data_IF_643574702932
#
_entry.id   IF_643574702932
#
_cell.length_a   1.000
_cell.length_b   1.000
_cell.length_c   1.000
_cell.angle_alpha   90.00
_cell.angle_beta   90.00
_cell.angle_gamma   90.00
#
_symmetry.space_group_name_H-M   'P 1'
#
loop_
_entity.id
_entity.type
_entity.pdbx_description
1 polymer ?
#
# COMPACT_ATOMS: atom_id res chain seq x y z
N UNK A 1 22.58 38.47 42.72
CA UNK A 1 23.81 38.33 41.26
C UNK A 1 23.15 39.25 40.21
N UNK A 2 23.85 39.99 39.18
CA UNK A 2 23.58 40.83 38.78
C UNK A 2 23.11 39.56 37.18
N UNK A 3 21.77 40.02 36.47
CA UNK A 3 21.25 39.13 35.49
C UNK A 3 21.52 39.91 34.20
N UNK A 4 21.97 39.82 33.31
CA UNK A 4 22.81 40.57 32.60
C UNK A 4 21.47 40.76 31.31
N UNK A 5 20.68 40.05 30.56
CA UNK A 5 19.91 40.08 29.77
C UNK A 5 18.94 40.08 30.24
N UNK A 6 18.30 40.22 31.41
CA UNK A 6 17.36 39.59 31.89
C UNK A 6 15.97 38.77 31.62
N UNK A 7 16.73 37.60 31.45
CA UNK A 7 16.14 36.42 31.30
C UNK A 7 15.16 35.49 32.93
N UNK A 8 15.90 36.34 34.26
CA UNK A 8 15.48 35.67 35.17
C UNK A 8 16.56 34.82 35.91
N UNK A 9 17.61 34.27 35.36
CA UNK A 9 18.11 33.15 35.45
C UNK A 9 19.71 33.80 35.58
N UNK A 10 20.69 33.24 36.66
CA UNK A 10 21.45 34.03 37.07
C UNK A 10 22.41 33.26 37.62
N UNK A 11 23.99 33.49 37.21
CA UNK A 11 25.23 32.88 37.95
C UNK A 11 25.42 31.42 37.25
N UNK A 12 25.83 30.81 38.11
CA UNK A 12 25.86 29.48 37.37
C UNK A 12 24.95 28.26 36.95
N UNK A 13 23.82 28.65 36.83
CA UNK A 13 22.52 28.32 36.98
C UNK A 13 21.99 28.97 35.21
N UNK A 14 22.85 30.23 34.89
CA UNK A 14 22.58 30.42 33.65
C UNK A 14 23.60 30.18 32.89
N UNK A 15 23.23 29.25 31.74
CA UNK A 15 24.47 28.71 30.24
C UNK A 15 23.98 29.34 28.99
N UNK A 16 23.78 30.79 29.21
CA UNK A 16 23.78 31.95 28.39
C UNK A 16 24.03 33.21 29.07
N UNK A 17 24.72 33.71 29.78
CA UNK A 17 24.57 34.55 30.44
C UNK A 17 24.55 35.97 29.71
N UNK A 18 24.71 36.04 28.59
CA UNK A 18 24.23 37.69 27.75
C UNK A 18 23.14 37.31 26.64
N UNK A 19 22.47 36.54 26.71
CA UNK A 19 21.83 36.00 25.55
C UNK A 19 20.28 35.68 26.39
N UNK A 20 19.19 36.18 26.36
CA UNK A 20 17.92 36.15 26.77
C UNK A 20 17.66 34.31 26.71
N UNK A 21 17.78 33.73 27.36
CA UNK A 21 17.11 32.45 27.02
C UNK A 21 16.39 31.70 27.95
N UNK A 22 15.32 31.94 28.70
CA UNK A 22 14.79 31.55 30.06
C UNK A 22 14.36 30.29 30.14
N UNK A 23 14.41 29.20 29.33
CA UNK A 23 14.26 28.20 29.31
C UNK A 23 15.82 27.44 29.12
N UNK A 24 16.51 28.08 29.70
CA UNK A 24 18.09 27.30 29.85
C UNK A 24 18.32 26.08 29.11
N UNK A 25 17.28 25.95 27.89
CA UNK A 25 17.85 24.94 26.92
C UNK A 25 19.44 24.33 26.91
N UNK A 26 19.53 23.13 26.86
CA UNK A 26 21.27 22.52 26.76
C UNK A 26 20.80 21.37 26.23
N UNK A 27 21.16 21.26 24.68
CA UNK A 27 20.64 20.22 24.12
C UNK A 27 21.63 18.81 24.13
N UNK A 28 22.74 19.08 24.18
CA UNK A 28 23.97 18.79 23.79
C UNK A 28 24.37 17.90 25.29
N UNK A 29 23.84 19.02 26.58
CA UNK A 29 24.26 18.51 27.55
C UNK A 29 25.77 19.34 28.30
N UNK A 30 26.59 20.56 27.66
CA UNK A 30 28.12 20.70 27.99
C UNK A 30 27.98 21.77 28.72
N UNK A 31 26.77 22.34 28.89
CA UNK A 31 26.69 23.65 29.74
C UNK A 31 26.65 24.78 29.02
N UNK A 32 26.58 24.97 27.82
CA UNK A 32 26.38 25.83 27.32
C UNK A 32 25.20 25.97 26.86
N UNK A 33 24.29 26.98 26.76
CA UNK A 33 22.63 26.69 26.28
C UNK A 33 22.39 27.16 24.88
N UNK A 34 21.45 26.15 24.14
CA UNK A 34 21.39 26.41 22.98
C UNK A 34 20.99 27.67 22.22
N UNK A 35 20.81 29.03 22.82
CA UNK A 35 20.84 30.07 22.55
C UNK A 35 22.22 30.57 22.29
N UNK A 36 23.24 30.41 22.63
CA UNK A 36 24.52 30.62 22.65
C UNK A 36 25.44 29.73 22.00
N UNK A 37 25.15 28.43 22.03
CA UNK A 37 25.89 27.47 21.34
C UNK A 37 26.06 27.42 19.58
N UNK A 38 27.21 27.33 19.05
CA UNK A 38 27.20 26.89 17.97
C UNK A 38 27.10 26.22 17.03
N UNK A 39 26.66 24.56 17.76
CA UNK A 39 26.45 23.60 18.19
C UNK A 39 25.51 22.85 18.61
N UNK A 40 24.29 22.81 18.88
CA UNK A 40 23.35 22.88 20.01
C UNK A 40 23.36 21.09 20.27
N UNK A 41 23.59 20.67 19.34
CA UNK A 41 23.77 19.09 19.12
C UNK A 41 25.29 18.10 19.74
N UNK A 42 26.11 18.98 19.19
CA UNK A 42 27.60 18.61 19.07
C UNK A 42 28.07 17.43 18.37
N UNK A 43 27.16 17.50 17.50
CA UNK A 43 27.85 16.47 15.91
C UNK A 43 28.98 16.36 15.44
N UNK A 44 29.38 18.47 15.76
CA UNK A 44 30.82 18.53 14.99
C UNK A 44 30.43 19.46 13.74
N UNK A 45 28.59 19.78 13.37
CA UNK A 45 28.10 20.38 12.11
C UNK A 45 27.55 21.53 13.33
N UNK A 46 27.92 23.00 12.44
CA UNK A 46 27.62 24.19 13.28
C UNK A 46 25.90 24.32 12.53
N UNK A 47 24.92 24.61 13.28
CA UNK A 47 23.54 25.11 13.44
C UNK A 47 23.11 25.69 12.13
N UNK A 48 24.00 26.92 11.83
CA UNK A 48 23.83 27.41 10.56
C UNK A 48 23.99 26.46 9.45
N UNK A 49 24.52 25.63 9.46
CA UNK A 49 24.94 24.79 8.48
C UNK A 49 24.79 22.95 8.50
N UNK A 50 23.56 22.91 9.76
CA UNK A 50 23.02 22.07 10.31
C UNK A 50 21.88 21.53 9.74
N UNK A 51 21.44 20.45 9.16
CA UNK A 51 19.98 20.36 8.36
C UNK A 51 19.12 19.70 9.87
N UNK A 52 20.05 19.22 10.57
CA UNK A 52 19.25 18.80 12.28
C UNK A 52 19.48 19.51 12.93
N UNK A 53 19.83 20.73 13.70
CA UNK A 53 20.70 21.31 14.77
C UNK A 53 20.67 20.81 16.37
N UNK A 54 19.38 19.91 16.16
CA UNK A 54 18.92 19.54 17.73
C UNK A 54 19.47 18.05 17.84
N UNK A 55 19.19 17.00 17.02
CA UNK A 55 19.75 16.00 16.80
C UNK A 55 20.77 15.36 16.11
N UNK A 56 22.31 14.78 16.56
CA UNK A 56 23.36 14.48 16.23
C UNK A 56 23.54 13.51 14.70
N UNK A 57 23.62 14.33 13.94
CA UNK A 57 23.73 13.67 12.18
C UNK A 57 24.77 13.97 11.35
N UNK A 58 26.00 14.02 12.21
CA UNK A 58 27.30 14.34 11.04
C UNK A 58 27.14 13.81 10.00
N UNK A 59 26.49 13.09 9.48
CA UNK A 59 26.37 12.54 7.94
C UNK A 59 25.98 13.54 7.14
N UNK A 60 24.76 14.31 7.51
CA UNK A 60 23.77 15.23 7.04
C UNK A 60 23.38 14.97 5.92
N UNK A 61 22.84 13.64 6.32
CA UNK A 61 21.45 13.12 4.77
C UNK A 61 20.29 13.85 4.81
N UNK A 62 20.36 14.39 3.85
CA UNK A 62 18.96 14.68 3.17
C UNK A 62 18.59 14.25 1.64
N UNK A 63 17.61 13.31 1.94
CA UNK A 63 17.43 12.86 1.15
C UNK A 63 16.85 13.35 -0.37
N UNK A 64 15.57 14.45 -0.47
CA UNK A 64 14.41 14.95 -0.99
C UNK A 64 15.03 16.50 -1.14
N UNK A 65 16.12 17.12 -0.78
CA UNK A 65 16.63 18.06 -0.56
C UNK A 65 16.41 19.22 -0.31
N UNK A 66 15.45 19.28 0.60
CA UNK A 66 14.92 20.65 1.07
C UNK A 66 15.09 21.26 2.17
N UNK A 67 16.39 20.63 2.91
CA UNK A 67 17.22 21.36 3.98
C UNK A 67 16.55 20.87 5.29
N UNK A 68 15.69 19.81 5.58
CA UNK A 68 15.75 18.92 6.97
C UNK A 68 16.34 17.57 6.33
N UNK A 69 17.00 17.37 7.42
CA UNK A 69 18.01 15.98 7.49
C UNK A 69 16.87 15.02 7.75
N UNK A 70 17.19 13.93 6.98
CA UNK A 70 16.48 12.64 7.08
C UNK A 70 16.18 12.54 8.93
N UNK A 71 17.03 12.59 9.32
CA UNK A 71 17.01 12.21 11.25
C UNK A 71 15.42 13.00 12.05
N UNK A 72 15.87 14.48 10.97
CA UNK A 72 14.67 14.58 11.84
C UNK A 72 13.94 15.47 11.00
N UNK A 73 13.48 15.05 9.86
CA UNK A 73 12.36 15.12 8.77
C UNK A 73 11.56 14.34 9.03
N UNK A 74 10.43 13.92 8.37
CA UNK A 74 9.04 13.12 9.11
C UNK A 74 8.66 12.34 7.38
N UNK A 75 9.19 13.05 6.21
CA UNK A 75 8.70 12.53 4.90
C UNK A 75 10.00 12.98 4.40
N UNK A 76 10.99 11.54 4.47
CA UNK A 76 12.50 11.74 3.97
C UNK A 76 12.67 11.80 2.45
N UNK A 77 11.81 11.38 1.54
CA UNK A 77 11.35 11.96 0.26
C UNK A 77 10.80 12.66 -0.58
N UNK A 78 9.89 13.54 0.51
CA UNK A 78 8.41 14.30 0.22
C UNK A 78 7.68 13.95 -0.94
N UNK A 79 7.58 12.51 -1.02
CA UNK A 79 6.86 12.12 -1.85
C UNK A 79 5.22 12.26 -1.61
N UNK A 80 5.34 12.25 0.16
CA UNK A 80 3.57 12.81 0.81
C UNK A 80 3.12 11.76 1.87
N UNK A 81 4.17 10.47 1.35
CA UNK A 81 3.81 9.89 2.43
C UNK A 81 5.19 10.01 3.81
N UNK A 82 4.36 10.06 5.52
CA UNK A 82 5.39 9.69 6.49
C UNK A 82 6.69 8.59 6.42
N UNK A 83 7.75 8.58 6.88
CA UNK A 83 8.48 7.45 7.09
C UNK A 83 7.59 5.87 7.76
N UNK A 84 6.62 6.19 8.69
CA UNK A 84 6.00 5.40 9.36
C UNK A 84 5.08 4.74 9.09
N UNK A 85 4.81 5.32 8.11
CA UNK A 85 3.58 4.57 6.71
C UNK A 85 3.99 3.99 5.35
N UNK A 86 5.32 4.64 5.10
CA UNK A 86 6.15 4.42 4.19
C UNK A 86 6.85 3.27 3.91
N UNK A 87 6.59 2.10 3.01
CA UNK A 87 7.55 1.07 2.73
C UNK A 87 8.62 1.67 2.56
N UNK A 88 9.09 2.17 1.75
CA UNK A 88 10.31 3.00 1.05
C UNK A 88 10.41 4.50 1.11
N UNK A 89 10.73 4.99 2.68
CA UNK A 89 11.17 5.94 2.62
C UNK A 89 12.44 7.01 2.30
N UNK A 90 12.91 6.33 1.57
CA UNK A 90 13.88 7.15 0.76
C UNK A 90 13.80 7.25 -1.06
N UNK A 91 12.44 6.19 -1.16
CA UNK A 91 12.42 6.19 -2.69
C UNK A 91 10.94 6.84 -3.02
N UNK A 92 10.81 8.01 -3.48
CA UNK A 92 9.99 9.26 -3.72
C UNK A 92 8.77 8.58 -4.80
N UNK A 93 9.17 7.31 -5.80
CA UNK A 93 8.21 6.80 -6.38
C UNK A 93 7.83 5.43 -5.96
N UNK A 94 7.73 5.07 -4.74
CA UNK A 94 7.12 4.12 -3.81
C UNK A 94 7.08 4.37 -2.50
N UNK A 95 5.62 3.82 -2.34
CA UNK A 95 5.16 4.09 -0.34
C UNK A 95 4.22 2.77 -0.23
N UNK A 96 3.92 1.90 -0.94
CA UNK A 96 3.07 0.63 -0.75
C UNK A 96 4.09 -0.53 -1.31
N UNK A 97 3.99 -1.69 -0.22
CA UNK A 97 4.45 -2.61 -0.76
C UNK A 97 4.50 -4.17 -0.01
N UNK A 98 2.55 -4.42 -1.16
CA UNK A 98 1.36 -5.12 -0.33
C UNK A 98 2.10 -6.59 0.00
N UNK A 99 2.68 -6.78 -1.23
CA UNK A 99 3.07 -8.29 -0.69
C UNK A 99 4.39 -8.64 0.42
N UNK A 100 4.93 -7.43 0.70
CA UNK A 100 6.38 -7.49 1.62
C UNK A 100 7.38 -8.28 0.85
N UNK A 101 7.25 -8.24 -0.39
CA UNK A 101 8.92 -8.90 -1.39
C UNK A 101 10.31 -7.81 -0.82
N UNK A 102 9.72 -6.28 -0.72
CA UNK A 102 10.65 -5.54 -1.13
C UNK A 102 10.57 -5.03 -2.39
N UNK A 103 9.76 -4.96 -3.44
CA UNK A 103 9.63 -4.50 -4.36
C UNK A 103 8.41 -3.31 -4.44
N UNK A 104 8.30 -2.18 -4.66
CA UNK A 104 7.10 -1.01 -4.38
C UNK A 104 6.07 -1.71 -5.68
N UNK A 105 4.57 -1.09 -5.00
CA UNK A 105 3.72 -1.74 -5.79
C UNK A 105 3.60 -0.78 -7.09
N UNK A 106 4.30 0.35 -7.67
CA UNK A 106 4.40 0.97 -8.56
C UNK A 106 5.70 -0.05 -9.80
N UNK A 107 6.59 -0.55 -8.89
CA UNK A 107 7.60 -1.29 -9.90
C UNK A 107 7.16 -2.38 -9.84
N UNK A 108 6.13 -3.28 -9.02
CA UNK A 108 6.23 -4.57 -9.23
C UNK A 108 4.84 -5.25 -10.06
N UNK A 109 5.22 -5.56 -11.30
CA UNK A 109 4.41 -6.34 -11.45
C UNK A 109 2.99 -7.78 -11.45
N UNK A 110 2.95 -7.83 -10.21
CA UNK A 110 2.18 -8.62 -9.06
C UNK A 110 2.37 -8.23 -7.57
N UNK A 111 1.34 -6.75 -7.39
CA UNK A 111 1.20 -6.33 -5.85
C UNK A 111 1.24 -7.50 -5.01
N UNK A 112 0.63 -8.14 -5.00
CA UNK A 112 0.43 -9.33 -4.21
C UNK A 112 0.60 -10.84 -4.00
N UNK A 113 1.53 -10.93 -5.25
CA UNK A 113 1.91 -12.42 -5.20
C UNK A 113 1.46 -13.40 -5.34
N UNK A 114 0.31 -13.20 -5.85
CA UNK A 114 -0.60 -14.77 -6.45
C UNK A 114 -0.33 -14.89 -7.63
N UNK A 115 -1.24 -15.91 -8.06
CA UNK A 115 -0.58 -16.51 -9.26
C UNK A 115 -1.05 -15.79 -10.89
N UNK A 116 -1.76 -14.44 -11.10
CA UNK A 116 -2.27 -13.45 -12.10
C UNK A 116 -1.34 -12.00 -11.72
N UNK A 117 -0.92 -11.51 -13.01
CA UNK A 117 0.20 -10.23 -12.65
C UNK A 117 -0.83 -9.32 -12.75
N UNK A 118 -0.43 -8.19 -12.21
CA UNK A 118 -1.37 -6.42 -12.03
C UNK A 118 -2.30 -6.57 -13.23
N UNK A 119 -1.55 -6.74 -14.55
CA UNK A 119 -2.70 -6.17 -15.96
C UNK A 119 -3.38 -7.08 -16.44
N UNK A 120 -3.68 -8.62 -15.81
CA UNK A 120 -4.40 -9.84 -15.76
C UNK A 120 -5.59 -9.82 -14.75
N UNK A 121 -4.90 -9.21 -13.43
CA UNK A 121 -5.87 -9.28 -12.24
C UNK A 121 -7.07 -8.54 -12.44
N UNK A 122 -8.09 -8.73 -11.75
CA UNK A 122 -9.18 -7.98 -11.47
C UNK A 122 -9.27 -7.07 -9.79
N UNK A 123 -8.27 -8.06 -9.03
CA UNK A 123 -7.98 -7.40 -7.32
C UNK A 123 -6.49 -7.40 -7.08
N UNK A 124 -5.34 -6.16 -7.85
CA UNK A 124 -4.21 -6.73 -7.69
C UNK A 124 -3.39 -6.52 -6.48
N UNK A 125 -4.06 -6.32 -5.13
CA UNK A 125 -3.60 -6.08 -4.36
C UNK A 125 -4.39 -7.29 -3.13
N UNK A 126 -5.54 -8.31 -3.78
CA UNK A 126 -6.11 -9.19 -2.83
C UNK A 126 -5.61 -10.39 -3.50
N UNK A 127 -4.74 -11.20 -2.80
CA UNK A 127 -3.94 -12.32 -3.21
C UNK A 127 -4.87 -13.57 -2.98
N UNK A 128 -6.21 -13.50 -2.65
CA UNK A 128 -7.44 -14.13 -2.49
C UNK A 128 -8.23 -14.43 -3.94
N UNK A 129 -8.14 -13.52 -4.55
CA UNK A 129 -8.63 -13.20 -5.54
C UNK A 129 -7.73 -12.65 -6.98
N UNK A 130 -8.29 -13.22 -7.81
CA UNK A 130 -8.03 -12.73 -9.40
C UNK A 130 -8.63 -12.30 -10.37
N UNK A 131 -9.60 -13.36 -10.69
CA UNK A 131 -10.60 -13.09 -11.50
C UNK A 131 -11.84 -12.51 -10.84
N UNK A 132 -12.38 -11.51 -11.91
CA UNK A 132 -14.18 -11.33 -12.02
C UNK A 132 -14.69 -11.58 -13.35
N UNK A 133 -15.56 -12.65 -13.24
CA UNK A 133 -16.26 -13.18 -14.86
C UNK A 133 -16.98 -11.95 -14.79
N UNK A 134 -17.97 -11.38 -14.39
CA UNK A 134 -19.48 -10.84 -14.29
C UNK A 134 -18.77 -9.14 -14.29
N UNK A 135 -18.23 -9.02 -13.84
CA UNK A 135 -17.59 -7.57 -13.62
C UNK A 135 -18.42 -6.73 -12.30
N UNK A 136 -18.82 -7.40 -11.06
CA UNK A 136 -19.81 -7.04 -10.31
C UNK A 136 -18.98 -6.35 -8.98
N UNK A 137 -17.66 -6.65 -9.06
CA UNK A 137 -16.94 -6.21 -8.18
C UNK A 137 -16.24 -6.94 -6.93
N UNK A 138 -16.90 -8.82 -6.77
CA UNK A 138 -16.86 -9.57 -6.36
C UNK A 138 -15.83 -10.78 -6.82
N UNK A 139 -14.77 -11.26 -6.38
CA UNK A 139 -14.05 -12.13 -7.43
C UNK A 139 -14.57 -13.83 -7.27
N UNK A 140 -14.05 -14.38 -8.19
CA UNK A 140 -14.60 -15.11 -8.32
C UNK A 140 -14.78 -16.59 -7.54
N UNK A 141 -13.50 -16.06 -6.53
CA UNK A 141 -13.43 -17.38 -5.69
C UNK A 141 -14.14 -16.73 -4.10
N UNK A 142 -14.81 -15.75 -3.66
CA UNK A 142 -15.59 -15.10 -3.07
C UNK A 142 -17.11 -14.67 -3.78
N UNK A 143 -17.57 -14.76 -4.73
CA UNK A 143 -18.38 -15.10 -5.31
C UNK A 143 -19.21 -16.19 -5.38
N UNK A 144 -20.76 -16.51 -5.07
CA UNK A 144 -21.57 -17.51 -4.98
C UNK A 144 -22.16 -17.59 -6.53
N UNK A 145 -22.39 -16.63 -7.35
CA UNK A 145 -22.64 -16.83 -9.01
C UNK A 145 -22.04 -16.15 -9.40
N UNK A 146 -20.25 -16.81 -10.19
CA UNK A 146 -19.67 -15.90 -10.59
C UNK A 146 -19.78 -15.77 -12.01
N UNK A 147 -20.82 -15.54 -12.61
CA UNK A 147 -21.14 -15.46 -13.97
C UNK A 147 -22.23 -14.15 -14.01
N UNK A 148 -23.12 -14.48 -12.91
CA UNK A 148 -24.47 -13.54 -12.73
C UNK A 148 -25.33 -14.50 -13.20
N UNK A 149 -25.83 -15.38 -13.95
CA UNK A 149 -27.01 -15.69 -14.46
C UNK A 149 -28.12 -16.31 -13.51
N UNK A 150 -28.00 -16.20 -12.54
CA UNK A 150 -29.05 -16.69 -11.45
C UNK A 150 -28.87 -17.92 -10.99
N UNK A 151 -27.59 -18.70 -11.38
CA UNK A 151 -27.33 -20.34 -10.83
C UNK A 151 -26.25 -20.13 -10.00
N UNK A 152 -26.09 -20.82 -8.90
CA UNK A 152 -25.05 -20.38 -8.25
C UNK A 152 -23.90 -21.30 -8.63
N UNK A 153 -22.74 -21.33 -8.87
CA UNK A 153 -21.14 -22.07 -9.32
C UNK A 153 -22.03 -23.70 -9.03
N UNK A 154 -21.79 -24.09 -7.65
CA UNK A 154 -22.25 -25.52 -6.91
C UNK A 154 -23.46 -26.44 -8.09
N UNK A 155 -24.43 -25.18 -8.34
CA UNK A 155 -25.87 -25.79 -8.94
C UNK A 155 -25.41 -25.44 -10.22
N UNK A 156 -24.17 -24.91 -10.98
CA UNK A 156 -24.60 -24.69 -12.09
C UNK A 156 -22.84 -25.65 -13.05
N UNK A 157 -23.49 -26.26 -14.08
CA UNK A 157 -22.38 -26.94 -14.93
C UNK A 157 -21.75 -26.13 -15.46
N UNK A 158 -21.84 -24.66 -15.62
CA UNK A 158 -20.88 -23.68 -16.73
C UNK A 158 -20.86 -22.43 -16.16
N UNK A 159 -20.27 -22.31 -14.48
CA UNK A 159 -19.99 -21.28 -13.33
C UNK A 159 -19.55 -19.87 -13.90
N UNK A 160 -18.64 -20.11 -15.30
CA UNK A 160 -18.59 -18.71 -15.92
C UNK A 160 -18.65 -18.12 -17.13
N UNK A 161 -19.68 -18.97 -17.62
CA UNK A 161 -20.59 -18.70 -19.17
C UNK A 161 -22.09 -18.47 -18.62
N UNK A 162 -22.46 -17.11 -18.88
CA UNK A 162 -23.79 -16.38 -18.31
C UNK A 162 -24.58 -16.53 -19.24
N UNK A 163 -24.35 -17.93 -20.07
CA UNK A 163 -25.47 -18.34 -20.99
C UNK A 163 -25.95 -19.78 -20.84
N UNK A 164 -25.37 -20.33 -20.15
CA UNK A 164 -25.02 -22.24 -20.13
C UNK A 164 -25.08 -22.19 -18.41
N UNK A 165 -26.05 -23.18 -18.18
CA UNK A 165 -26.62 -23.34 -16.78
C UNK A 165 -26.56 -25.18 -16.44
N UNK A 166 -26.99 -25.65 -17.44
CA UNK A 166 -27.03 -27.10 -17.34
C UNK A 166 -26.49 -27.71 -19.01
N UNK A 167 -25.64 -29.16 -17.99
CA UNK A 167 -25.36 -30.27 -19.36
C UNK A 167 -26.15 -31.49 -18.76
N UNK A 168 -27.18 -31.73 -19.31
CA UNK A 168 -27.76 -33.05 -19.25
C UNK A 168 -26.86 -34.09 -19.21
N UNK A 169 -26.70 -34.41 -20.36
CA UNK A 169 -25.59 -35.64 -21.07
C UNK A 169 -23.85 -35.76 -20.40
N UNK A 170 -23.86 -34.33 -20.31
CA UNK A 170 -22.64 -34.33 -19.37
C UNK A 170 -21.18 -34.36 -20.23
N UNK A 171 -21.44 -33.81 -21.61
CA UNK A 171 -20.69 -33.88 -22.58
C UNK A 171 -19.61 -32.90 -22.86
N UNK A 172 -19.98 -32.09 -21.96
CA UNK A 172 -19.16 -30.44 -21.92
C UNK A 172 -19.90 -29.19 -22.53
N UNK A 173 -20.65 -29.84 -23.20
CA UNK A 173 -21.79 -28.42 -23.76
C UNK A 173 -23.00 -28.24 -23.23
N UNK A 174 -23.32 -26.97 -22.64
CA UNK A 174 -24.89 -26.58 -22.76
C UNK A 174 -25.71 -26.95 -23.23
N UNK A 175 -26.96 -27.17 -22.60
CA UNK A 175 -28.27 -27.34 -23.30
C UNK A 175 -28.75 -26.68 -24.23
N UNK A 176 -28.23 -24.97 -23.78
CA UNK A 176 -28.47 -24.00 -24.68
C UNK A 176 -28.18 -23.84 -26.28
N UNK A 177 -27.04 -24.36 -26.08
CA UNK A 177 -25.96 -24.74 -27.72
C UNK A 177 -25.79 -26.41 -27.98
N UNK A 178 -26.23 -27.00 -26.90
CA UNK A 178 -26.36 -28.31 -27.48
C UNK A 178 -27.62 -28.91 -28.24
N UNK A 179 -27.49 -29.86 -29.35
CA UNK A 179 -28.40 -29.93 -30.20
C UNK A 179 -28.92 -31.33 -29.72
N UNK A 180 -28.90 -32.41 -28.64
CA UNK A 180 -29.00 -33.30 -28.72
C UNK A 180 -28.71 -33.60 -26.87
N UNK A 181 -29.53 -32.50 -26.23
CA UNK A 181 -29.08 -32.73 -24.63
C UNK A 181 -29.28 -33.82 -23.74
N UNK A 182 -29.89 -34.60 -24.20
CA UNK A 182 -29.63 -35.94 -23.17
C UNK A 182 -28.74 -37.13 -23.75
N UNK A 183 -28.06 -36.67 -25.01
CA UNK A 183 -26.78 -37.78 -25.69
C UNK A 183 -27.67 -39.17 -26.17
N UNK A 184 -28.73 -39.33 -26.43
CA UNK A 184 -29.23 -40.73 -26.43
C UNK A 184 -28.70 -40.98 -28.18
N UNK A 185 -28.52 -39.46 -29.33
CA UNK A 185 -28.32 -39.83 -30.33
C UNK A 185 -29.78 -38.98 -31.26
N UNK A 186 -30.12 -38.80 -31.20
CA UNK A 186 -31.45 -38.40 -31.36
C UNK A 186 -31.40 -36.55 -31.13
N UNK A 187 -31.77 -35.53 -32.28
CA UNK A 187 -31.54 -33.85 -31.86
C UNK A 187 -33.04 -33.48 -30.76
N UNK A 188 -32.78 -32.79 -30.64
CA UNK A 188 -34.04 -32.17 -29.80
C UNK A 188 -35.36 -31.95 -30.75
N UNK A 189 -34.84 -31.29 -31.82
CA UNK A 189 -35.58 -30.91 -32.76
C UNK A 189 -36.10 -31.51 -33.46
N UNK A 190 -35.81 -33.02 -33.66
CA UNK A 190 -36.54 -34.20 -34.09
C UNK A 190 -37.21 -34.80 -33.13
N UNK A 191 -36.59 -34.91 -31.94
CA UNK A 191 -37.49 -34.91 -30.44
C UNK A 191 -38.79 -34.75 -30.21
N UNK A 192 -38.83 -32.92 -29.97
CA UNK A 192 -40.29 -31.82 -30.37
C UNK A 192 -40.78 -32.49 -31.13
N UNK A 193 -40.42 -32.45 -32.10
CA UNK A 193 -41.35 -33.13 -33.48
C UNK A 193 -42.10 -34.22 -33.27
N UNK A 194 -41.39 -35.40 -32.85
CA UNK A 194 -42.09 -36.18 -32.70
C UNK A 194 -43.03 -36.25 -31.04
N UNK A 195 -42.80 -35.79 -30.53
CA UNK A 195 -43.14 -35.72 -29.00
C UNK A 195 -42.68 -36.26 -27.59
N UNK A 196 -41.32 -36.88 -27.80
CA UNK A 196 -40.62 -37.26 -27.18
C UNK A 196 -39.93 -36.24 -26.18
N UNK A 197 -38.75 -36.54 -25.33
CA UNK A 197 -38.31 -35.66 -24.10
C UNK A 197 -36.87 -35.35 -24.84
N UNK A 198 -36.42 -34.15 -24.93
CA UNK A 198 -35.05 -33.72 -25.18
C UNK A 198 -34.12 -33.56 -24.18
N UNK A 199 -34.72 -34.11 -22.60
CA UNK A 199 -33.69 -34.35 -21.57
C UNK A 199 -33.84 -35.14 -20.66
#
# INVERSE_FOLDING_TARGET
QKDPDNDGVTGVNDNCPTTYNPSQTDTDGDGIGDACDPDDDNDGIADGSDNCPLDPNSNQVDTDSDNIGNLCDSDDDNDGYEDQRDAFPLDPSEWDDTDSDGIGNNADPNDDNDQCLDEDDAFPLDRTECLDTDSDGIGNNADPDDDNDGYEDQKDAFPLDPNEWIDTDGDGVGNNTDTDDDGDGYLDEDEIACGSDPL
#
